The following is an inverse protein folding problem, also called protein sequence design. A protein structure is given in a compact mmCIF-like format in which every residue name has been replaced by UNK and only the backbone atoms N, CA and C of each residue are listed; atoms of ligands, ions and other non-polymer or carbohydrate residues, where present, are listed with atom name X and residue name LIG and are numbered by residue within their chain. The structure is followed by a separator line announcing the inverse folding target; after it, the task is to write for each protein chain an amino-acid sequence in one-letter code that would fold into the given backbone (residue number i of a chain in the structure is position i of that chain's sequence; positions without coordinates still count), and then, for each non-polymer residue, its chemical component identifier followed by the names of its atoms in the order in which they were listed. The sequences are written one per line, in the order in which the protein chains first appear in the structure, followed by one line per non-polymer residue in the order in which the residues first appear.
data_IF_550484922639
#
_entry.id   IF_550484922639
#
_cell.length_a   1.000
_cell.length_b   1.000
_cell.length_c   1.000
_cell.angle_alpha   90.00
_cell.angle_beta   90.00
_cell.angle_gamma   90.00
#
_symmetry.space_group_name_H-M   'P 1'
#
loop_
_entity.id
_entity.type
_entity.pdbx_description
1 polymer ?
#
# COMPACT_ATOMS: atom_id res chain seq x y z
N UNK A 1 33.56 19.72 -4.21
CA UNK A 1 31.53 18.92 -4.29
C UNK A 1 31.83 18.54 -5.06
N UNK A 2 31.46 17.25 -5.08
CA UNK A 2 31.14 15.99 -6.77
C UNK A 2 29.69 16.35 -6.98
N UNK A 3 29.10 17.08 -7.65
CA UNK A 3 27.69 17.01 -8.02
C UNK A 3 27.12 15.58 -8.12
N UNK A 4 25.76 15.39 -6.92
CA UNK A 4 25.10 14.27 -6.84
C UNK A 4 25.06 13.71 -8.35
N UNK A 5 24.98 12.39 -8.85
CA UNK A 5 24.84 12.45 -10.28
C UNK A 5 23.21 12.26 -9.80
N UNK A 6 22.94 12.47 -10.97
CA UNK A 6 21.14 12.56 -11.42
C UNK A 6 20.32 11.62 -10.87
N UNK A 7 19.65 11.46 -10.06
CA UNK A 7 18.38 10.52 -9.66
C UNK A 7 17.67 9.76 -10.99
N UNK A 8 17.81 8.54 -11.40
CA UNK A 8 17.24 8.69 -12.70
C UNK A 8 16.24 8.15 -12.66
N UNK A 9 15.04 8.93 -12.92
CA UNK A 9 13.56 9.11 -13.10
C UNK A 9 13.21 8.21 -14.18
N UNK A 10 12.32 7.59 -13.89
CA UNK A 10 12.11 6.59 -14.69
C UNK A 10 10.68 7.08 -15.23
N UNK A 11 10.27 8.15 -16.05
CA UNK A 11 9.68 9.40 -16.61
C UNK A 11 8.64 7.96 -16.66
N UNK A 12 8.99 7.05 -17.66
CA UNK A 12 7.75 6.14 -18.61
C UNK A 12 6.99 5.44 -17.59
N UNK A 13 7.97 4.48 -16.83
CA UNK A 13 7.55 3.81 -15.67
C UNK A 13 6.47 4.89 -14.60
N UNK A 14 6.99 5.95 -14.10
CA UNK A 14 5.92 6.73 -13.49
C UNK A 14 5.25 7.04 -14.74
N UNK A 15 5.13 7.50 -15.28
CA UNK A 15 3.76 7.62 -16.28
C UNK A 15 2.51 6.18 -16.19
N UNK A 16 3.01 5.46 -16.32
CA UNK A 16 2.53 3.82 -16.65
C UNK A 16 1.69 3.79 -15.15
N UNK A 17 2.55 3.87 -13.68
CA UNK A 17 2.22 3.93 -12.77
C UNK A 17 1.18 5.25 -12.15
N UNK A 18 1.36 6.12 -12.38
CA UNK A 18 -0.08 7.33 -12.50
C UNK A 18 -1.08 6.70 -13.01
N UNK A 19 -1.22 6.25 -14.44
CA UNK A 19 -2.08 5.63 -15.15
C UNK A 19 -2.80 4.64 -14.31
N UNK A 20 -2.26 3.49 -13.84
CA UNK A 20 -2.91 2.36 -13.13
C UNK A 20 -3.37 2.74 -12.23
N UNK A 21 -2.62 3.96 -10.86
CA UNK A 21 -3.53 4.64 -10.36
C UNK A 21 -4.41 4.82 -9.90
N UNK A 22 -4.76 6.19 -11.26
CA UNK A 22 -5.56 6.61 -11.26
C UNK A 22 -7.29 5.69 -11.65
N UNK A 23 -6.52 4.35 -13.09
CA UNK A 23 -7.79 3.19 -12.74
C UNK A 23 -8.31 2.85 -11.76
N UNK A 24 -7.42 2.72 -10.70
CA UNK A 24 -7.79 1.49 -9.56
C UNK A 24 -8.28 2.64 -8.61
N UNK A 25 -8.21 3.81 -8.50
CA UNK A 25 -9.05 4.52 -8.00
C UNK A 25 -10.19 4.98 -8.33
N UNK A 26 -10.26 5.18 -9.99
CA UNK A 26 -11.97 5.15 -10.60
C UNK A 26 -12.63 3.95 -10.73
N UNK A 27 -11.57 2.46 -10.31
CA UNK A 27 -12.65 1.14 -10.20
C UNK A 27 -13.22 1.24 -8.35
N UNK A 28 -12.45 1.83 -7.71
CA UNK A 28 -13.49 1.77 -5.97
C UNK A 28 -14.01 2.96 -6.23
N UNK A 29 -14.07 3.79 -6.99
CA UNK A 29 -15.46 4.92 -7.49
C UNK A 29 -16.26 4.81 -7.80
N UNK A 30 -16.33 3.62 -8.76
CA UNK A 30 -17.29 2.83 -10.05
C UNK A 30 -18.99 3.03 -9.23
N UNK A 31 -18.79 2.56 -7.64
CA UNK A 31 -20.39 2.36 -7.06
C UNK A 31 -21.04 3.44 -7.14
N UNK A 32 -20.30 4.93 -7.39
CA UNK A 32 -20.28 6.39 -6.99
C UNK A 32 -20.84 7.09 -8.12
N UNK A 33 -20.11 6.75 -9.30
CA UNK A 33 -20.51 7.36 -10.81
C UNK A 33 -21.39 6.66 -11.85
N UNK A 34 -20.95 5.05 -12.31
CA UNK A 34 -21.40 4.58 -13.18
C UNK A 34 -22.48 2.91 -12.22
N UNK A 35 -22.90 3.24 -11.41
CA UNK A 35 -23.71 1.90 -10.73
C UNK A 35 -22.10 0.84 -10.75
N UNK A 36 -21.27 1.17 -10.61
CA UNK A 36 -19.98 -0.34 -10.73
C UNK A 36 -19.47 -0.51 -12.05
N UNK A 37 -19.74 -0.37 -12.88
CA UNK A 37 -19.38 -0.11 -14.43
C UNK A 37 -18.25 0.63 -15.00
N UNK A 38 -17.40 1.80 -14.09
CA UNK A 38 -16.36 2.52 -14.19
C UNK A 38 -15.10 0.90 -14.28
N UNK A 39 -14.28 0.86 -15.65
CA UNK A 39 -13.64 0.05 -15.38
C UNK A 39 -12.92 -0.93 -14.79
N UNK A 40 -13.75 -1.97 -14.74
CA UNK A 40 -13.99 -3.38 -14.49
C UNK A 40 -13.32 -3.81 -14.31
N UNK A 41 -12.07 -3.81 -14.85
CA UNK A 41 -10.64 -4.58 -15.11
C UNK A 41 -9.65 -3.86 -14.74
N UNK A 42 -9.68 -2.93 -14.17
CA UNK A 42 -8.81 -2.07 -13.17
C UNK A 42 -8.20 -2.77 -12.14
N UNK A 43 -8.66 -3.62 -11.93
CA UNK A 43 -8.17 -4.81 -11.07
C UNK A 43 -6.69 -5.42 -10.95
N UNK A 44 -6.41 -5.38 -12.62
CA UNK A 44 -5.23 -5.86 -13.22
C UNK A 44 -4.04 -4.69 -13.16
N UNK A 45 -4.47 -3.43 -13.01
CA UNK A 45 -3.30 -2.28 -12.53
C UNK A 45 -2.93 -3.01 -11.36
N UNK A 46 -3.26 -3.70 -10.31
CA UNK A 46 -2.51 -3.58 -9.02
C UNK A 46 -1.61 -4.66 -9.39
N UNK A 47 -1.70 -5.66 -10.43
CA UNK A 47 -0.80 -6.64 -10.64
C UNK A 47 0.49 -5.98 -11.50
N UNK A 48 0.39 -5.08 -12.30
CA UNK A 48 1.44 -4.07 -12.65
C UNK A 48 2.13 -3.42 -11.89
N UNK A 49 1.34 -3.24 -10.84
CA UNK A 49 2.42 -2.63 -9.50
C UNK A 49 3.18 -3.41 -8.97
N UNK A 50 2.62 -4.37 -8.53
CA UNK A 50 3.86 -5.60 -8.33
C UNK A 50 4.88 -6.00 -9.23
N UNK A 51 4.72 -5.94 -10.47
CA UNK A 51 5.44 -6.15 -11.58
C UNK A 51 6.84 -5.45 -11.68
N UNK A 52 6.13 -4.10 -11.49
CA UNK A 52 6.83 -2.59 -11.46
C UNK A 52 7.72 -2.60 -10.35
N UNK A 53 6.88 -3.22 -9.58
CA UNK A 53 7.86 -2.97 -7.89
C UNK A 53 8.88 -3.72 -7.61
N UNK A 54 8.72 -4.95 -8.22
CA UNK A 54 9.56 -6.24 -8.76
C UNK A 54 11.03 -5.57 -9.18
N UNK A 55 10.64 -4.92 -10.55
CA UNK A 55 11.36 -4.36 -11.42
C UNK A 55 12.41 -3.60 -10.92
N UNK A 56 11.79 -2.25 -9.96
CA UNK A 56 12.67 -1.25 -10.21
C UNK A 56 13.31 -1.86 -8.56
N UNK A 57 13.20 -2.85 -7.72
CA UNK A 57 13.52 -3.12 -6.48
C UNK A 57 15.29 -3.85 -7.06
N UNK A 58 15.14 -5.08 -8.00
CA UNK A 58 16.09 -5.52 -8.60
C UNK A 58 16.98 -4.38 -9.32
N UNK A 59 16.74 -3.45 -9.85
CA UNK A 59 17.39 -2.81 -11.03
C UNK A 59 18.16 -1.61 -9.84
N UNK A 60 17.54 -1.42 -8.53
CA UNK A 60 18.11 0.03 -7.96
C UNK A 60 19.18 -0.75 -6.79
N UNK A 61 18.52 -2.03 -6.15
CA UNK A 61 19.13 -2.88 -4.99
C UNK A 61 20.40 -3.81 -5.22
N UNK A 62 20.04 -4.41 -6.34
CA UNK A 62 21.14 -5.52 -6.54
C UNK A 62 22.20 -5.42 -6.26
N UNK A 63 22.93 -4.12 -6.79
CA UNK A 63 24.20 -3.29 -6.67
C UNK A 63 24.30 -2.61 -5.72
N UNK A 64 23.50 -2.79 -4.69
CA UNK A 64 23.92 -1.77 -3.44
C UNK A 64 23.92 -3.49 -2.37
N UNK A 65 23.00 -4.64 -2.78
CA UNK A 65 23.03 -5.33 -2.27
C UNK A 65 24.69 -6.17 -2.03
N UNK A 66 25.30 -5.95 -3.08
CA UNK A 66 26.63 -6.71 -3.94
C UNK A 66 27.65 -6.10 -3.55
N UNK A 67 27.08 -4.34 -2.94
CA UNK A 67 28.51 -3.67 -2.44
C UNK A 67 28.30 -3.73 -1.03
N UNK A 68 27.40 -4.71 -0.30
CA UNK A 68 27.41 -5.04 1.41
C UNK A 68 26.36 -4.22 2.34
N UNK A 69 25.04 -4.02 1.12
CA UNK A 69 24.12 -3.44 2.08
C UNK A 69 23.17 -4.59 2.60
N UNK A 70 23.49 -4.57 4.42
CA UNK A 70 22.49 -5.39 5.05
C UNK A 70 20.85 -5.13 4.99
N UNK A 71 20.62 -6.50 5.24
CA UNK A 71 19.19 -6.69 5.32
C UNK A 71 18.21 -5.72 6.08
N UNK A 72 18.69 -5.44 7.32
CA UNK A 72 18.52 -3.71 8.33
C UNK A 72 18.57 -2.45 7.38
N UNK A 73 19.24 -2.13 6.46
CA UNK A 73 19.09 -0.89 6.01
C UNK A 73 18.30 -0.81 4.81
N UNK A 74 17.72 -2.08 3.94
CA UNK A 74 17.30 -1.92 3.16
C UNK A 74 15.68 -2.00 3.63
N UNK A 75 15.34 -2.79 4.52
CA UNK A 75 13.90 -2.86 4.91
C UNK A 75 13.37 -1.45 5.72
N UNK A 76 15.05 -0.59 6.32
CA UNK A 76 14.26 0.36 6.72
C UNK A 76 14.00 1.23 6.12
N UNK A 77 15.22 1.90 4.56
CA UNK A 77 14.20 2.58 3.28
C UNK A 77 13.07 2.31 3.47
N UNK A 78 12.80 1.42 2.69
CA UNK A 78 11.16 0.77 2.72
C UNK A 78 10.22 1.31 3.65
N UNK A 79 10.28 0.63 4.69
CA UNK A 79 9.44 0.90 5.60
C UNK A 79 9.28 2.90 5.98
N UNK A 80 10.34 3.88 5.87
CA UNK A 80 10.06 5.05 5.82
C UNK A 80 9.54 5.63 5.03
N UNK A 81 9.68 5.04 3.57
CA UNK A 81 8.81 5.43 2.28
C UNK A 81 7.50 5.01 2.35
N UNK A 82 7.16 3.80 2.67
CA UNK A 82 5.53 3.35 2.93
C UNK A 82 5.13 3.60 3.64
N UNK A 83 5.65 3.57 5.50
CA UNK A 83 4.78 3.67 6.68
C UNK A 83 4.03 4.87 6.60
N UNK A 84 4.77 6.81 6.07
CA UNK A 84 3.79 8.11 6.36
C UNK A 84 2.53 7.57 5.33
N UNK A 85 2.50 7.09 4.20
CA UNK A 85 1.39 6.96 3.67
C UNK A 85 0.37 6.24 4.02
N UNK A 86 0.65 5.07 4.53
CA UNK A 86 -0.06 4.11 5.21
C UNK A 86 -0.40 4.65 6.07
N UNK A 87 -0.04 5.17 7.08
CA UNK A 87 -0.16 5.83 8.23
C UNK A 87 -1.68 6.88 8.19
N UNK A 88 -1.17 7.78 7.08
CA UNK A 88 -1.97 8.51 6.66
C UNK A 88 -3.33 8.32 6.02
N UNK A 89 -3.16 6.86 5.34
CA UNK A 89 -4.58 6.57 4.90
C UNK A 89 -5.52 5.80 5.81
N UNK A 90 -4.80 4.85 7.05
CA UNK A 90 -5.05 4.50 8.18
C UNK A 90 -5.98 5.50 8.80
N UNK A 91 -5.61 6.51 9.67
CA UNK A 91 -6.34 7.61 10.43
C UNK A 91 -7.54 8.18 9.50
N UNK A 92 -7.53 8.11 8.24
CA UNK A 92 -8.41 8.57 7.05
C UNK A 92 -9.60 7.59 7.24
N UNK A 93 -9.38 6.48 7.29
CA UNK A 93 -9.87 5.55 7.82
C UNK A 93 -11.09 5.25 9.13
N UNK A 94 -9.76 5.57 9.58
CA UNK A 94 -10.60 5.69 11.45
C UNK A 94 -11.15 6.92 12.04
N UNK A 95 -10.84 8.15 11.50
CA UNK A 95 -11.64 9.20 11.18
C UNK A 95 -13.31 8.87 10.50
N UNK A 96 -13.17 8.78 9.48
CA UNK A 96 -14.03 7.70 8.59
C UNK A 96 -15.33 7.17 9.32
N UNK A 97 -14.95 5.76 10.04
CA UNK A 97 -15.54 5.15 11.03
C UNK A 97 -16.01 5.97 12.30
N UNK A 98 -15.38 6.93 12.72
CA UNK A 98 -15.79 7.35 13.99
C UNK A 98 -17.04 8.41 13.25
N UNK A 99 -16.60 9.49 12.33
CA UNK A 99 -17.82 10.10 11.57
C UNK A 99 -18.96 9.15 11.08
N UNK A 100 -18.91 7.93 10.54
CA UNK A 100 -19.60 6.61 9.85
C UNK A 100 -20.80 6.49 11.33
N UNK A 101 -19.69 6.41 12.52
CA UNK A 101 -21.05 5.64 13.97
C UNK A 101 -22.19 6.43 14.12
N UNK A 102 -21.83 8.40 14.02
CA UNK A 102 -22.39 8.93 14.47
C UNK A 102 -23.43 9.29 13.10
N UNK A 103 -23.41 9.33 11.77
CA UNK A 103 -24.21 9.27 10.96
C UNK A 103 -25.35 8.57 10.30
N UNK A 104 -24.83 7.12 10.87
CA UNK A 104 -25.08 5.97 10.71
C UNK A 104 -25.27 4.81 11.45
N UNK A 105 -26.50 5.10 12.32
CA UNK A 105 -26.60 4.09 13.79
C UNK A 105 -26.95 2.46 13.40
N UNK A 106 -27.55 2.60 11.92
CA UNK A 106 -27.97 1.30 11.80
C UNK A 106 -26.39 0.24 11.22
N UNK A 107 -25.10 0.83 11.39
CA UNK A 107 -24.43 0.12 10.79
C UNK A 107 -23.04 0.49 11.69
N UNK A 108 -23.18 0.93 12.91
CA UNK A 108 -22.52 0.54 13.92
C UNK A 108 -21.80 -0.16 14.72
N UNK A 109 -20.46 0.21 14.18
CA UNK A 109 -19.18 -0.27 15.15
C UNK A 109 -18.87 -0.20 16.46
N UNK A 110 -18.53 -1.00 17.34
CA UNK A 110 -18.28 -0.78 18.80
C UNK A 110 -16.75 -0.41 18.83
N UNK A 111 -16.89 0.76 19.89
CA UNK A 111 -15.85 1.36 19.95
C UNK A 111 -14.43 0.65 20.26
N UNK A 112 -14.46 -0.41 20.85
CA UNK A 112 -13.35 -1.62 21.23
C UNK A 112 -12.84 -2.25 19.88
N UNK A 113 -13.96 -2.75 18.92
CA UNK A 113 -13.26 -3.08 17.23
C UNK A 113 -13.11 -2.47 16.80
N UNK A 114 -13.39 -0.58 16.68
CA UNK A 114 -12.84 0.23 16.05
C UNK A 114 -10.78 0.41 16.71
N UNK A 115 -10.62 0.54 18.17
CA UNK A 115 -9.74 0.69 18.91
C UNK A 115 -8.89 -0.22 18.41
N UNK A 116 -9.34 -1.88 18.43
CA UNK A 116 -8.47 -3.02 17.92
C UNK A 116 -7.96 -2.22 16.34
N UNK A 117 -9.42 -2.65 15.53
CA UNK A 117 -8.35 -2.04 14.09
C UNK A 117 -7.41 -0.85 14.04
N UNK A 118 -7.57 0.13 15.01
CA UNK A 118 -6.56 0.91 14.79
C UNK A 118 -5.19 0.74 15.25
N UNK A 119 -5.24 -0.13 16.33
CA UNK A 119 -4.36 -0.46 16.75
C UNK A 119 -3.34 -1.80 15.91
N UNK A 120 -3.85 -2.60 15.47
CA UNK A 120 -3.71 -3.58 14.34
C UNK A 120 -3.32 -2.50 13.19
N UNK A 121 -4.10 -1.70 12.56
CA UNK A 121 -3.33 -0.99 11.92
C UNK A 121 -2.35 0.36 12.31
N UNK A 122 -2.06 0.28 13.15
CA UNK A 122 -0.70 1.28 13.72
C UNK A 122 0.51 0.80 13.80
N UNK A 123 0.46 -0.99 13.51
CA UNK A 123 1.42 -1.42 13.48
C UNK A 123 1.38 -2.70 12.16
N UNK A 124 0.39 -2.10 11.28
CA UNK A 124 0.66 -2.97 9.89
C UNK A 124 0.40 -4.63 10.10
N UNK A 125 -0.49 -4.83 11.35
CA UNK A 125 -0.91 -5.82 11.95
C UNK A 125 -2.03 -6.61 11.05
N UNK A 126 -1.65 -7.54 9.49
CA UNK A 126 -3.13 -7.98 8.92
C UNK A 126 -4.30 -8.46 10.20
N UNK A 127 -5.72 -8.01 10.45
CA UNK A 127 -6.55 -9.14 10.86
C UNK A 127 -7.52 -9.80 10.18
N UNK A 128 -6.82 -10.60 10.08
CA UNK A 128 -7.61 -12.03 9.61
C UNK A 128 -9.14 -12.36 10.19
N UNK A 129 -10.01 -12.27 9.50
CA UNK A 129 -11.47 -12.29 10.16
C UNK A 129 -12.85 -12.19 8.40
N UNK A 130 -13.15 -12.92 8.95
CA UNK A 130 -14.36 -13.32 7.79
C UNK A 130 -15.23 -11.35 8.15
N UNK A 131 -15.50 -11.10 9.45
CA UNK A 131 -16.56 -9.83 9.55
C UNK A 131 -15.73 -9.06 8.69
N UNK A 132 -14.81 -8.80 7.92
CA UNK A 132 -14.13 -7.53 7.13
C UNK A 132 -13.78 -7.37 5.93
N UNK A 133 -13.89 -8.30 5.18
CA UNK A 133 -13.86 -8.82 3.83
C UNK A 133 -12.35 -8.68 2.92
N UNK A 134 -11.62 -8.20 4.03
CA UNK A 134 -10.18 -7.29 4.38
C UNK A 134 -9.32 -7.42 5.17
N UNK A 135 -7.76 -7.31 4.86
CA UNK A 135 -7.19 -7.57 6.51
C UNK A 135 -6.64 -6.36 6.90
N UNK A 136 -7.27 -4.75 6.05
CA UNK A 136 -6.79 -4.18 6.56
C UNK A 136 -8.18 -2.76 6.85
N UNK A 137 -8.88 -3.17 7.66
CA UNK A 137 -10.40 -2.79 7.65
C UNK A 137 -10.52 -1.07 7.78
N UNK A 138 -9.55 -0.60 8.37
CA UNK A 138 -9.50 1.00 8.22
C UNK A 138 -8.44 1.01 7.09
N UNK A 139 -7.67 0.89 6.33
CA UNK A 139 -7.48 0.99 5.04
C UNK A 139 -7.29 0.09 3.95
N UNK A 140 -8.63 -0.60 3.41
CA UNK A 140 -8.49 -2.31 2.76
C UNK A 140 -7.50 -2.34 1.52
N UNK A 141 -7.46 -1.03 1.03
CA UNK A 141 -6.36 -0.69 0.28
C UNK A 141 -4.96 -1.18 0.02
N UNK A 142 -4.59 -1.30 1.54
CA UNK A 142 -3.36 -1.60 2.48
C UNK A 142 -2.97 -3.01 1.61
N UNK A 143 -4.02 -3.88 1.72
CA UNK A 143 -3.34 -5.68 1.93
C UNK A 143 -1.98 -5.63 0.54
N UNK A 144 -2.37 -4.82 -0.89
CA UNK A 144 -1.42 -4.96 -1.69
C UNK A 144 0.17 -4.41 -1.15
N UNK A 145 -0.39 -3.37 -0.74
CA UNK A 145 1.11 -2.67 0.34
C UNK A 145 2.49 -3.83 0.50
N UNK A 146 0.69 -4.44 1.91
CA UNK A 146 1.33 -5.49 2.95
C UNK A 146 2.42 -6.67 2.06
N UNK A 147 1.63 -7.44 0.87
CA UNK A 147 1.88 -8.07 0.30
C UNK A 147 3.51 -7.50 -0.94
N UNK A 148 3.32 -6.61 -1.09
CA UNK A 148 4.97 -5.84 -1.82
C UNK A 148 5.23 -5.81 -0.77
N UNK A 149 5.23 -5.87 0.37
CA UNK A 149 6.32 -5.29 1.58
C UNK A 149 7.11 -7.18 2.08
N UNK A 150 6.12 -7.67 2.18
CA UNK A 150 6.31 -9.45 2.05
C UNK A 150 7.39 -10.33 1.38
N UNK A 151 7.23 -9.80 0.12
CA UNK A 151 8.01 -9.72 -1.43
C UNK A 151 9.28 -9.64 -1.32
N UNK A 152 9.10 -7.89 -1.28
CA UNK A 152 10.68 -7.38 -0.72
C UNK A 152 11.44 -7.70 0.27
N UNK A 153 10.98 -7.84 1.33
CA UNK A 153 11.72 -8.86 2.58
C UNK A 153 12.12 -10.01 2.42
N UNK A 154 11.24 -11.45 1.69
CA UNK A 154 11.83 -12.27 1.23
C UNK A 154 12.82 -12.19 0.06
N UNK A 155 12.79 -11.09 -0.58
CA UNK A 155 14.25 -11.35 -1.81
C UNK A 155 15.84 -10.44 -1.27
N UNK A 156 14.94 -9.27 -0.08
CA UNK A 156 16.39 -8.85 0.84
C UNK A 156 16.82 -10.45 1.29
N UNK A 157 15.83 -11.32 2.26
CA UNK A 157 16.84 -12.19 2.69
C UNK A 157 17.29 -13.43 1.74
N UNK A 158 16.96 -13.16 0.50
CA UNK A 158 17.46 -14.91 -0.22
C UNK A 158 18.92 -13.86 -1.15
N UNK A 159 18.83 -12.64 -1.15
CA UNK A 159 20.06 -11.89 -2.24
C UNK A 159 21.55 -11.46 -1.32
N UNK A 160 21.06 -10.94 0.65
CA UNK A 160 21.70 -10.34 0.84
C UNK A 160 22.70 -11.79 1.69
#
# INVERSE_FOLDING_TARGET
MQPAAPRHVYLNLDAIRVVAAISVMLYHFSPFLADGKVLPSSYLAVDLFFLLSGFVIAHAYDRQIENGMGFGSFVAIRLIRLYPLYLAGTLLGFFYLLVKNRLMPAEYVPLSEIGLQLTTGMFFIPLVSDAYHTIFPLNPASWSLFFELIVNIAYVAVFV
#
